data_IF_524599612840
#
_entry.id   IF_524599612840
#
_cell.length_a   1.000
_cell.length_b   1.000
_cell.length_c   1.000
_cell.angle_alpha   90.00
_cell.angle_beta   90.00
_cell.angle_gamma   90.00
#
_symmetry.space_group_name_H-M   'P 1'
#
loop_
_entity.id
_entity.type
_entity.pdbx_description
1 polymer ?
#
# COMPACT_ATOMS: atom_id res chain seq x y z
N UNK A 1 -24.78 -4.15 2.71
CA UNK A 1 -23.62 -3.51 1.93
C UNK A 1 -23.20 -5.15 0.98
N UNK A 2 -23.10 -5.17 -0.47
CA UNK A 2 -23.20 -5.81 -1.15
C UNK A 2 -21.74 -6.36 -0.85
N UNK A 3 -20.86 -7.51 -0.69
CA UNK A 3 -18.99 -7.92 -0.32
C UNK A 3 -18.73 -7.29 -1.98
N UNK A 4 -17.56 -6.50 -1.78
CA UNK A 4 -16.79 -6.42 -3.15
C UNK A 4 -16.33 -7.51 -4.01
N UNK A 5 -15.83 -7.83 -4.48
CA UNK A 5 -14.91 -9.52 -4.89
C UNK A 5 -13.56 -8.73 -4.69
N UNK A 6 -13.21 -7.55 -5.05
CA UNK A 6 -11.69 -7.70 -5.23
C UNK A 6 -11.10 -6.38 -3.78
N UNK A 7 -12.37 -6.44 -2.65
CA UNK A 7 -11.54 -5.39 -1.68
C UNK A 7 -11.07 -6.36 -0.72
N UNK A 8 -10.52 -7.39 -0.78
CA UNK A 8 -9.67 -8.18 -0.14
C UNK A 8 -8.06 -7.77 -0.95
N UNK A 9 -8.05 -7.32 -1.96
CA UNK A 9 -6.54 -6.25 -2.50
C UNK A 9 -6.45 -5.60 -2.20
N UNK A 10 -7.16 -4.40 -1.19
CA UNK A 10 -6.95 -3.25 -0.98
C UNK A 10 -6.76 -2.98 0.30
N UNK A 11 -5.98 -2.26 0.90
CA UNK A 11 -5.05 -2.09 2.27
C UNK A 11 -4.65 -0.61 2.33
N UNK A 12 -5.60 -0.27 3.37
CA UNK A 12 -6.20 1.50 3.56
C UNK A 12 -4.74 2.19 4.68
N UNK A 13 -5.46 0.78 5.81
CA UNK A 13 -4.26 0.98 7.48
C UNK A 13 -4.16 -0.19 7.62
N UNK A 14 -2.82 -0.75 8.09
CA UNK A 14 -2.38 -1.64 8.85
C UNK A 14 -3.51 -1.56 10.15
N UNK A 15 -3.72 -3.13 10.31
CA UNK A 15 -4.88 -3.41 11.80
C UNK A 15 -4.08 -2.97 13.00
N UNK A 16 -4.59 -2.81 13.91
CA UNK A 16 -4.04 -1.98 15.33
C UNK A 16 -3.01 -3.04 16.14
N UNK A 17 -3.01 -4.25 15.75
CA UNK A 17 -2.09 -5.65 16.24
C UNK A 17 -0.80 -5.60 15.46
N UNK A 18 -1.13 -5.04 14.02
CA UNK A 18 0.13 -5.09 12.96
C UNK A 18 1.17 -4.00 13.46
N UNK A 19 1.12 -3.12 13.45
CA UNK A 19 1.63 -1.62 14.32
C UNK A 19 3.13 -2.31 15.45
N UNK A 20 2.55 -3.19 16.22
CA UNK A 20 3.06 -3.67 17.48
C UNK A 20 4.00 -4.86 17.46
N UNK A 21 4.36 -4.95 16.16
CA UNK A 21 5.11 -6.53 15.97
C UNK A 21 5.72 -6.32 15.14
N UNK A 22 7.48 -6.77 14.46
CA UNK A 22 7.74 -6.96 13.54
C UNK A 22 8.43 -5.72 12.43
N UNK A 23 8.25 -5.34 11.53
CA UNK A 23 9.11 -4.15 10.74
C UNK A 23 7.61 -3.12 11.04
N UNK A 24 6.54 -3.19 11.33
CA UNK A 24 5.63 -2.41 12.06
C UNK A 24 6.17 -1.40 13.35
N UNK A 25 7.12 -1.84 14.10
CA UNK A 25 7.91 -1.64 15.20
C UNK A 25 8.68 0.02 14.46
N UNK A 26 9.41 0.08 13.47
CA UNK A 26 10.16 0.49 12.41
C UNK A 26 9.59 2.15 12.43
N UNK A 27 10.35 2.93 12.76
CA UNK A 27 10.01 4.53 13.15
C UNK A 27 9.78 4.68 11.31
N UNK A 28 10.38 3.96 10.08
CA UNK A 28 10.64 4.49 8.88
C UNK A 28 9.36 3.85 8.12
N UNK A 29 8.69 2.45 8.86
CA UNK A 29 7.39 1.58 8.06
C UNK A 29 6.75 2.90 8.16
N UNK A 30 5.96 2.49 6.63
CA UNK A 30 4.76 3.20 6.55
C UNK A 30 3.27 2.03 6.26
N UNK A 31 4.24 1.12 5.78
CA UNK A 31 2.78 -0.02 5.47
C UNK A 31 3.91 -1.60 5.26
N UNK A 32 2.96 -2.32 4.84
CA UNK A 32 3.55 -3.89 4.69
C UNK A 32 2.46 -4.85 4.21
N UNK A 33 2.57 -5.70 3.38
CA UNK A 33 2.20 -6.71 3.71
C UNK A 33 2.43 -8.08 3.07
N UNK A 34 1.95 -8.97 3.71
CA UNK A 34 2.18 -10.51 3.32
C UNK A 34 0.71 -11.19 2.92
N UNK A 35 1.39 -12.53 3.51
CA UNK A 35 -0.02 -13.70 3.07
C UNK A 35 -1.24 -13.03 4.58
N UNK A 36 -0.81 -12.63 5.47
CA UNK A 36 -1.70 -12.73 6.79
C UNK A 36 -2.39 -11.10 6.65
N UNK A 37 -1.65 -9.92 5.90
CA UNK A 37 -2.38 -8.78 5.47
C UNK A 37 -3.15 -9.02 4.47
N UNK A 38 -2.42 -9.10 3.17
CA UNK A 38 -3.17 -9.70 1.68
C UNK A 38 -3.20 -11.23 1.49
N UNK A 39 -4.10 -12.12 1.49
CA UNK A 39 -4.26 -13.84 0.86
C UNK A 39 -3.26 -13.80 -0.32
N UNK A 40 -1.94 -14.38 -0.37
CA UNK A 40 -1.51 -14.57 -1.57
C UNK A 40 0.07 -13.76 -1.67
N UNK A 41 0.08 -12.48 -1.12
CA UNK A 41 0.84 -11.65 -1.01
C UNK A 41 2.42 -11.83 -0.91
N UNK A 42 3.24 -11.69 -1.60
CA UNK A 42 4.93 -11.85 -1.44
C UNK A 42 5.09 -10.70 0.12
N UNK A 43 5.91 -10.75 0.62
CA UNK A 43 6.44 -9.75 1.74
C UNK A 43 6.52 -8.21 0.48
N UNK A 44 6.12 -7.45 0.73
CA UNK A 44 6.18 -6.15 0.51
C UNK A 44 6.42 -4.64 1.43
N UNK A 45 7.42 -3.80 1.62
CA UNK A 45 7.51 -3.08 2.48
C UNK A 45 7.38 -1.70 1.80
N UNK A 46 6.60 -1.03 2.86
CA UNK A 46 6.59 0.73 2.47
C UNK A 46 7.12 1.21 3.36
N UNK A 47 8.18 2.22 2.46
CA UNK A 47 9.30 2.78 3.71
C UNK A 47 9.52 4.20 3.86
N UNK A 48 9.77 4.66 4.04
CA UNK A 48 10.25 6.09 4.50
C UNK A 48 11.50 6.77 4.44
N UNK A 49 12.02 7.11 2.99
CA UNK A 49 13.48 6.96 3.21
C UNK A 49 14.20 8.20 3.74
N UNK A 50 14.92 8.45 4.26
CA UNK A 50 16.06 9.78 4.42
C UNK A 50 16.34 10.57 3.69
N UNK A 51 16.84 11.55 3.80
CA UNK A 51 16.99 12.63 2.41
C UNK A 51 18.48 11.93 1.88
N UNK A 52 19.05 11.59 2.99
CA UNK A 52 20.26 11.25 2.68
C UNK A 52 20.44 9.74 1.73
N UNK A 53 19.56 9.34 1.85
CA UNK A 53 19.38 7.67 0.48
C UNK A 53 19.57 8.18 -1.05
N UNK A 54 20.20 7.34 -1.18
CA UNK A 54 20.40 7.45 -3.35
C UNK A 54 19.72 6.54 -3.23
N UNK A 55 18.88 6.29 -4.25
CA UNK A 55 17.77 4.47 -4.56
C UNK A 55 18.90 4.29 -5.77
N UNK A 56 18.94 3.38 -6.13
CA UNK A 56 19.94 2.38 -7.21
C UNK A 56 19.68 2.98 -8.06
N UNK A 57 19.93 2.90 -9.76
CA UNK A 57 19.85 3.51 -10.64
C UNK A 57 18.58 2.44 -10.99
N UNK A 58 17.14 2.82 -11.23
CA UNK A 58 16.32 2.05 -11.42
C UNK A 58 15.15 2.66 -12.94
N UNK A 59 15.27 2.19 -13.92
CA UNK A 59 15.26 2.39 -15.46
C UNK A 59 13.74 2.02 -15.36
N UNK A 60 13.12 2.27 -16.19
CA UNK A 60 11.76 2.08 -17.10
C UNK A 60 11.70 0.86 -17.36
N UNK A 61 11.10 -0.19 -16.96
CA UNK A 61 10.95 -1.51 -17.05
C UNK A 61 9.84 -2.51 -16.78
N UNK A 62 9.66 -4.03 -17.59
CA UNK A 62 8.27 -4.16 -17.41
C UNK A 62 8.36 -5.67 -16.48
N UNK A 63 7.60 -5.61 -15.47
CA UNK A 63 7.45 -6.45 -14.47
C UNK A 63 7.20 -7.91 -14.41
N UNK A 64 8.01 -8.93 -14.00
CA UNK A 64 7.49 -10.18 -14.57
C UNK A 64 6.85 -10.79 -13.56
N UNK A 65 6.55 -10.30 -12.09
CA UNK A 65 5.54 -10.54 -10.85
C UNK A 65 4.91 -9.54 -10.85
N UNK A 66 3.87 -10.07 -9.93
CA UNK A 66 2.47 -8.98 -9.64
C UNK A 66 3.64 -7.92 -8.86
N UNK A 67 2.72 -6.27 -8.71
CA UNK A 67 2.87 -5.53 -8.14
C UNK A 67 1.71 -5.26 -7.37
N UNK A 68 2.12 -3.78 -6.52
CA UNK A 68 1.54 -3.49 -5.74
C UNK A 68 1.10 -1.81 -6.01
N UNK A 69 0.35 -1.40 -6.64
CA UNK A 69 0.03 -0.01 -6.43
C UNK A 69 -0.12 0.45 -5.20
N UNK A 70 0.88 1.31 -4.95
CA UNK A 70 0.99 2.56 -3.48
C UNK A 70 0.40 4.23 -3.47
N UNK A 71 -0.02 4.16 -2.40
CA UNK A 71 -0.45 5.70 -2.80
C UNK A 71 -0.33 6.05 -1.26
N UNK A 72 0.78 7.35 -1.42
CA UNK A 72 0.89 8.05 -0.28
C UNK A 72 0.61 9.22 -0.06
N UNK A 73 -0.24 10.08 0.90
CA UNK A 73 0.18 11.46 1.72
C UNK A 73 1.61 11.68 1.37
N UNK A 74 1.68 13.55 1.30
CA UNK A 74 2.57 13.92 1.74
C UNK A 74 2.91 14.30 2.86
N UNK A 75 1.81 14.60 3.68
CA UNK A 75 2.40 14.63 5.00
C UNK A 75 3.12 13.70 6.23
N UNK A 76 4.41 13.95 6.44
CA UNK A 76 5.60 13.13 6.78
C UNK A 76 4.44 12.44 7.70
N UNK A 77 3.39 13.30 8.80
CA UNK A 77 3.00 12.56 10.27
C UNK A 77 1.44 11.86 9.96
N UNK A 78 1.14 12.12 8.91
CA UNK A 78 -0.20 11.19 8.46
C UNK A 78 0.04 10.54 6.82
N UNK A 79 0.66 9.87 6.60
CA UNK A 79 1.19 9.55 5.42
C UNK A 79 -0.30 8.72 4.63
N UNK A 80 -1.03 8.68 5.42
CA UNK A 80 -2.78 8.14 4.62
C UNK A 80 -3.25 9.04 4.34
N UNK A 81 -3.08 10.16 4.23
CA UNK A 81 -4.22 11.30 4.39
C UNK A 81 -3.62 11.83 3.06
N UNK A 82 -4.76 11.74 2.28
CA UNK A 82 -4.80 12.01 0.66
C UNK A 82 -5.30 13.49 0.44
N UNK A 83 -5.37 14.46 1.68
CA UNK A 83 -5.74 16.27 1.54
C UNK A 83 -6.83 15.74 0.93
N UNK A 84 -7.59 15.15 0.61
CA UNK A 84 -9.10 15.14 0.63
C UNK A 84 -9.48 14.78 -0.57
N UNK A 85 -8.45 14.71 -1.34
CA UNK A 85 -8.30 13.56 -2.60
C UNK A 85 -8.97 12.30 -2.61
N UNK A 86 -9.91 12.21 -3.47
CA UNK A 86 -10.26 10.88 -3.58
C UNK A 86 -9.65 10.06 -5.00
N UNK A 87 -9.57 8.83 -5.17
CA UNK A 87 -8.87 7.65 -6.13
C UNK A 87 -9.83 7.20 -6.43
N UNK A 88 -10.74 6.51 -7.29
CA UNK A 88 -11.28 5.40 -8.22
C UNK A 88 -10.62 4.72 -9.45
N UNK A 89 -10.47 3.32 -8.38
CA UNK A 89 -10.05 2.35 -8.67
C UNK A 89 -11.12 1.36 -9.57
N UNK A 90 -10.87 1.44 -10.54
CA UNK A 90 -12.03 0.28 -11.39
C UNK A 90 -11.37 -1.11 -11.49
N UNK A 91 -12.11 -2.35 -11.65
CA UNK A 91 -11.06 -3.33 -11.30
C UNK A 91 -11.82 -4.33 -12.26
N UNK A 92 -11.20 -5.20 -12.98
CA UNK A 92 -11.74 -6.39 -13.43
C UNK A 92 -12.49 -6.01 -14.67
N UNK A 93 -12.84 -6.91 -15.34
CA UNK A 93 -14.22 -6.10 -16.46
C UNK A 93 -15.32 -6.24 -16.29
N UNK A 94 -15.81 -5.82 -15.07
CA UNK A 94 -17.00 -5.64 -14.46
C UNK A 94 -16.82 -4.51 -13.90
N UNK A 95 -15.19 -3.97 -13.82
CA UNK A 95 -15.16 -2.66 -13.11
C UNK A 95 -15.93 -1.73 -12.12
N UNK A 96 -15.65 -2.85 -10.93
CA UNK A 96 -15.80 -2.77 -9.84
C UNK A 96 -15.12 -1.89 -9.37
N UNK A 97 -15.87 -1.01 -8.46
CA UNK A 97 -15.08 0.47 -8.11
C UNK A 97 -14.75 0.38 -6.90
N UNK A 98 -13.47 1.13 -6.32
CA UNK A 98 -12.89 1.22 -5.41
C UNK A 98 -12.27 2.46 -5.16
N UNK A 99 -12.78 3.36 -4.17
CA UNK A 99 -12.70 4.86 -3.77
C UNK A 99 -11.05 4.64 -2.61
N UNK A 100 -10.42 5.55 -2.97
CA UNK A 100 -9.37 5.36 -1.77
C UNK A 100 -9.26 6.77 -1.60
N UNK A 101 -9.23 6.78 -0.16
CA UNK A 101 -9.58 8.48 0.74
C UNK A 101 -8.06 8.41 1.75
#
# INVERSE_FOLDING_TARGET
MEEKKYAKYFVSRPASLQDAKGFGRLPQTVLWTDTDVIPGSFHFWVLRMGSSYVPPPHGPHIHKDPELLVILGTNPDDPYDLGGAEIDIYMGPEMERHTVR
#
